data_IF_843433323815
#
_entry.id   IF_843433323815
#
_cell.length_a   1.000
_cell.length_b   1.000
_cell.length_c   1.000
_cell.angle_alpha   90.00
_cell.angle_beta   90.00
_cell.angle_gamma   90.00
#
_symmetry.space_group_name_H-M   'P 1'
#
loop_
_entity.id
_entity.type
_entity.pdbx_description
1 polymer ?
#
# COMPACT_ATOMS: atom_id res chain seq x y z
N UNK A 1 1.14 -14.03 -10.45
CA UNK A 1 -0.18 -14.39 -11.40
C UNK A 1 -0.42 -15.49 -11.49
N UNK A 2 0.22 -16.62 -11.37
CA UNK A 2 0.26 -17.83 -11.65
C UNK A 2 -0.77 -18.49 -10.18
N UNK A 3 -0.68 -17.97 -9.62
CA UNK A 3 -2.17 -18.63 -8.40
C UNK A 3 -3.29 -18.05 -8.53
N UNK A 4 -3.13 -16.64 -8.72
CA UNK A 4 -5.30 -16.47 -9.17
C UNK A 4 -5.52 -17.00 -10.50
N UNK A 5 -4.50 -17.16 -11.54
CA UNK A 5 -5.24 -18.11 -12.70
C UNK A 5 -5.07 -18.94 -12.60
N UNK A 6 -3.98 -20.24 -11.97
CA UNK A 6 -4.47 -21.60 -11.46
C UNK A 6 -5.76 -21.60 -10.74
N UNK A 7 -6.24 -20.38 -9.68
CA UNK A 7 -7.73 -20.94 -9.06
C UNK A 7 -8.92 -21.19 -9.66
N UNK A 8 -8.39 -19.97 -11.14
CA UNK A 8 -9.68 -19.92 -12.36
C UNK A 8 -10.81 -19.32 -11.80
N UNK A 9 -11.00 -18.60 -10.92
CA UNK A 9 -12.58 -17.77 -9.95
C UNK A 9 -12.32 -16.58 -9.99
N UNK A 10 -13.62 -16.07 -10.49
CA UNK A 10 -13.78 -14.87 -10.94
C UNK A 10 -14.49 -14.01 -9.68
N UNK A 11 -14.60 -14.21 -8.82
CA UNK A 11 -13.95 -13.37 -7.62
C UNK A 11 -13.08 -13.94 -6.32
N UNK A 12 -11.63 -14.10 -7.09
CA UNK A 12 -10.44 -13.85 -6.59
C UNK A 12 -9.44 -13.00 -7.13
N UNK A 13 -8.58 -12.58 -6.53
CA UNK A 13 -8.22 -10.93 -6.89
C UNK A 13 -7.11 -11.36 -6.10
N UNK A 14 -6.12 -10.11 -6.71
CA UNK A 14 -4.60 -10.00 -5.85
C UNK A 14 -4.91 -8.67 -5.13
N UNK A 15 -4.59 -8.72 -3.81
CA UNK A 15 -4.38 -7.78 -2.67
C UNK A 15 -2.95 -7.01 -2.66
N UNK A 16 -2.44 -6.30 -3.04
CA UNK A 16 -0.58 -5.65 -2.59
C UNK A 16 -0.67 -4.84 -1.95
N UNK A 17 0.27 -4.81 -1.03
CA UNK A 17 0.51 -3.44 -0.19
C UNK A 17 2.37 -3.04 -0.06
N UNK A 18 1.84 -1.69 -0.12
CA UNK A 18 3.68 -1.28 -0.48
C UNK A 18 4.69 -1.31 0.65
N UNK A 19 4.17 -2.04 1.79
CA UNK A 19 5.15 -2.28 2.99
C UNK A 19 6.35 -3.30 2.84
N UNK A 20 4.51 -4.43 2.14
CA UNK A 20 5.51 -6.03 1.64
C UNK A 20 6.49 -5.98 0.39
N UNK A 21 6.00 -5.18 -0.70
CA UNK A 21 6.29 -4.71 -1.86
C UNK A 21 7.43 -3.71 -2.18
N UNK A 22 8.05 -3.36 -0.71
CA UNK A 22 9.03 -2.74 -0.93
C UNK A 22 9.91 -3.31 -0.48
N UNK A 23 9.72 -4.75 0.22
CA UNK A 23 11.08 -5.48 0.82
C UNK A 23 11.47 -6.57 -0.46
N UNK A 24 10.13 -7.27 -0.39
CA UNK A 24 10.14 -8.41 -1.94
C UNK A 24 10.49 -8.38 -3.40
N UNK A 25 9.50 -7.09 -4.04
CA UNK A 25 9.86 -6.87 -5.51
C UNK A 25 11.39 -6.28 -5.59
N UNK A 26 11.84 -6.39 -7.05
CA UNK A 26 12.83 -5.85 -7.59
C UNK A 26 12.62 -4.17 -7.67
N UNK A 27 11.43 -4.05 -7.87
CA UNK A 27 10.87 -2.39 -8.25
C UNK A 27 9.40 -2.61 -8.03
N UNK A 28 9.12 -1.19 -7.03
CA UNK A 28 7.55 -1.74 -6.54
C UNK A 28 6.38 -1.19 -7.50
N UNK A 29 7.11 -1.09 -8.79
CA UNK A 29 5.75 -0.48 -10.00
C UNK A 29 5.81 -2.24 -10.73
N UNK A 30 6.57 -2.72 -10.65
CA UNK A 30 6.59 -3.78 -11.73
C UNK A 30 5.58 -4.98 -11.20
N UNK A 31 5.12 -4.87 -9.38
CA UNK A 31 4.58 -5.32 -8.90
C UNK A 31 3.23 -5.24 -9.42
N UNK A 32 2.89 -4.08 -9.64
CA UNK A 32 1.90 -3.41 -9.60
C UNK A 32 1.19 -3.76 -11.50
N UNK A 33 2.38 -3.63 -12.21
CA UNK A 33 2.33 -3.71 -13.32
C UNK A 33 1.91 -5.43 -13.62
N UNK A 34 2.62 -6.23 -13.06
CA UNK A 34 2.14 -7.51 -13.03
C UNK A 34 0.95 -7.86 -12.40
N UNK A 35 0.28 -7.20 -11.46
CA UNK A 35 -0.88 -7.34 -11.36
C UNK A 35 -1.71 -7.29 -12.00
N UNK A 36 -1.87 -5.96 -12.27
CA UNK A 36 -2.77 -5.53 -13.80
C UNK A 36 -4.33 -5.82 -13.49
N UNK A 37 -5.15 -6.47 -14.48
CA UNK A 37 -6.78 -6.77 -13.83
C UNK A 37 -6.71 -7.75 -13.05
N UNK A 38 -5.75 -7.74 -12.40
CA UNK A 38 -6.28 -8.92 -11.09
C UNK A 38 -5.79 -7.87 -10.23
N UNK A 39 -5.41 -6.80 -9.98
CA UNK A 39 -4.90 -6.25 -8.75
C UNK A 39 -6.46 -5.46 -8.43
N UNK A 40 -7.13 -5.57 -7.62
CA UNK A 40 -8.60 -5.30 -7.11
C UNK A 40 -8.66 -4.38 -5.30
N UNK A 41 -7.93 -4.58 -4.73
CA UNK A 41 -7.31 -4.02 -3.55
C UNK A 41 -5.36 -3.72 -3.02
N UNK A 42 -5.32 -2.50 -2.31
CA UNK A 42 -4.45 -2.25 -2.05
C UNK A 42 -4.21 -1.71 -0.84
N UNK A 43 -3.40 -2.54 0.04
CA UNK A 43 -3.20 -1.69 1.13
C UNK A 43 -1.83 -0.33 0.71
N UNK A 44 -1.76 1.09 1.62
CA UNK A 44 -0.79 1.90 1.32
C UNK A 44 -0.29 2.48 2.39
N UNK A 45 0.54 1.42 2.96
CA UNK A 45 1.77 1.49 3.86
C UNK A 45 2.76 1.40 3.96
N UNK A 46 3.40 2.54 4.71
CA UNK A 46 4.89 3.14 4.37
C UNK A 46 5.82 2.34 4.58
N UNK A 47 6.89 2.63 4.48
CA UNK A 47 8.30 1.29 4.73
C UNK A 47 8.50 1.08 5.72
N UNK A 48 8.05 1.77 7.06
CA UNK A 48 7.86 1.38 8.42
C UNK A 48 7.11 1.06 9.22
N UNK A 49 5.94 1.36 7.89
CA UNK A 49 4.28 1.20 8.62
C UNK A 49 4.17 2.91 9.69
N UNK A 50 4.89 3.49 9.71
CA UNK A 50 4.68 4.83 9.77
C UNK A 50 3.50 5.55 9.01
N UNK A 51 3.42 7.24 9.27
CA UNK A 51 3.21 8.20 8.36
C UNK A 51 3.57 8.11 6.56
N UNK A 52 2.27 7.60 5.81
CA UNK A 52 2.69 7.72 4.72
C UNK A 52 3.47 8.93 3.94
N UNK A 53 4.12 8.70 3.36
CA UNK A 53 4.94 10.13 2.79
C UNK A 53 6.52 10.49 3.30
N UNK A 54 6.37 9.74 4.73
CA UNK A 54 7.71 10.38 5.45
C UNK A 54 8.64 8.78 6.00
N UNK A 55 8.87 7.66 5.17
CA UNK A 55 9.53 6.56 4.88
C UNK A 55 10.35 6.75 3.26
N UNK A 56 10.57 5.28 3.12
CA UNK A 56 11.18 5.18 1.77
C UNK A 56 10.61 4.36 0.59
N UNK A 57 8.68 4.28 1.04
CA UNK A 57 7.88 3.82 -0.66
C UNK A 57 7.62 4.77 -1.40
N UNK A 58 8.49 4.31 -2.56
CA UNK A 58 8.84 5.37 -4.02
C UNK A 58 6.92 5.58 -4.26
N UNK A 59 6.76 6.75 -3.99
CA UNK A 59 4.98 6.76 -3.89
C UNK A 59 4.81 7.26 -5.34
N UNK A 60 5.45 7.70 -6.30
CA UNK A 60 5.39 8.28 -7.36
C UNK A 60 5.59 7.49 -8.14
N UNK A 61 6.62 6.09 -7.95
CA UNK A 61 6.75 4.94 -8.96
C UNK A 61 4.95 4.44 -8.62
N UNK A 62 4.90 4.09 -7.05
CA UNK A 62 3.50 3.67 -7.06
C UNK A 62 2.48 4.07 -7.85
N UNK A 63 1.95 5.29 -7.59
CA UNK A 63 0.92 6.52 -7.90
C UNK A 63 0.80 6.02 -9.42
N UNK A 64 2.18 6.30 -10.25
CA UNK A 64 2.41 6.07 -12.02
C UNK A 64 1.66 5.07 -12.38
N UNK A 65 2.29 3.75 -11.60
CA UNK A 65 1.99 2.44 -12.24
C UNK A 65 0.80 1.91 -11.78
N UNK A 66 -0.21 2.86 -10.66
CA UNK A 66 -1.45 2.64 -10.54
C UNK A 66 -2.24 3.16 -12.01
N UNK A 67 -2.19 4.31 -12.45
CA UNK A 67 -2.40 5.14 -13.08
C UNK A 67 -2.48 4.08 -14.41
N UNK A 68 -0.99 4.20 -15.08
CA UNK A 68 -0.55 3.23 -16.04
C UNK A 68 -1.31 1.95 -16.54
N UNK A 69 -1.83 1.15 -15.58
CA UNK A 69 -2.73 0.07 -15.54
C UNK A 69 -4.16 0.86 -15.31
N UNK A 70 -4.66 1.93 -15.21
CA UNK A 70 -5.98 2.45 -15.16
C UNK A 70 -6.49 1.68 -13.74
N UNK A 71 -6.36 1.83 -13.02
CA UNK A 71 -6.50 0.81 -11.73
C UNK A 71 -7.67 1.66 -10.81
N UNK A 72 -9.00 0.64 -10.50
CA UNK A 72 -10.20 1.36 -10.43
C UNK A 72 -10.58 0.55 -9.05
N UNK A 73 -9.84 -0.05 -8.42
CA UNK A 73 -10.07 -1.12 -7.19
C UNK A 73 -10.06 -0.19 -6.22
N UNK A 74 -9.97 -0.32 -4.46
CA UNK A 74 -10.13 0.18 -3.58
C UNK A 74 -8.55 0.73 -3.28
N UNK A 75 -7.78 1.36 -2.75
CA UNK A 75 -6.41 1.89 -1.99
C UNK A 75 -6.91 2.08 -0.40
N UNK A 76 -6.25 1.74 0.57
CA UNK A 76 -6.76 1.51 2.04
C UNK A 76 -5.39 2.38 2.60
N UNK A 77 -5.34 2.91 3.74
CA UNK A 77 -4.54 3.45 4.32
C UNK A 77 -3.86 2.56 5.60
N UNK A 78 -3.14 2.21 5.55
CA UNK A 78 -2.65 1.07 6.82
C UNK A 78 -1.70 1.71 7.49
N UNK A 79 -1.51 1.79 8.56
CA UNK A 79 -0.61 1.95 9.84
C UNK A 79 -1.18 1.42 11.42
N UNK A 80 0.87 1.33 11.80
CA UNK A 80 0.11 0.80 13.10
C UNK A 80 0.54 1.79 14.37
N UNK A 81 0.42 3.01 14.03
CA UNK A 81 0.49 4.06 15.11
C UNK A 81 0.03 4.06 16.31
N UNK A 82 -1.18 3.23 16.23
CA UNK A 82 -1.72 3.08 17.78
C UNK A 82 -2.38 1.71 18.21
N UNK A 83 -1.39 0.61 17.89
CA UNK A 83 -1.30 -1.21 18.40
C UNK A 83 -1.25 -1.38 19.69
N UNK A 84 -2.44 -2.02 20.16
CA UNK A 84 -2.00 -2.41 21.64
C UNK A 84 -0.84 -3.54 21.22
N UNK A 85 0.39 -3.26 22.33
CA UNK A 85 1.43 -4.11 22.52
C UNK A 85 1.38 -5.26 22.72
N UNK A 86 1.05 -6.03 23.44
CA UNK A 86 0.43 -7.63 23.01
C UNK A 86 0.22 -7.94 21.09
N UNK A 87 -0.30 -6.75 20.48
CA UNK A 87 -0.01 -7.28 19.28
C UNK A 87 1.24 -7.05 18.23
N UNK A 88 2.55 -6.45 18.92
CA UNK A 88 3.79 -5.86 18.66
C UNK A 88 4.55 -7.19 18.03
N UNK A 89 4.33 -8.75 18.03
CA UNK A 89 4.83 -9.85 18.01
C UNK A 89 4.53 -10.09 16.67
N UNK A 90 3.02 -10.32 16.17
CA UNK A 90 2.44 -10.60 15.23
C UNK A 90 2.74 -9.28 14.33
N UNK A 91 2.81 -8.12 14.60
CA UNK A 91 2.96 -7.36 13.33
C UNK A 91 4.55 -6.52 13.66
N UNK A 92 5.43 -7.52 13.79
CA UNK A 92 7.12 -6.90 14.22
C UNK A 92 6.98 -5.66 14.44
N UNK A 93 6.09 -4.76 15.08
CA UNK A 93 5.96 -3.53 15.58
C UNK A 93 6.28 -3.01 16.98
N UNK A 94 7.76 -2.68 16.98
CA UNK A 94 8.89 -2.67 18.27
C UNK A 94 8.92 -1.33 18.99
N UNK A 95 8.43 -0.10 18.12
CA UNK A 95 8.63 0.88 18.54
C UNK A 95 7.71 1.94 18.00
N UNK A 96 7.67 2.95 18.38
CA UNK A 96 6.68 3.85 17.84
C UNK A 96 7.25 4.31 16.20
N UNK A 97 5.94 4.07 15.58
CA UNK A 97 5.96 4.25 13.63
C UNK A 97 5.74 5.83 13.31
N UNK A 98 4.93 6.20 14.52
CA UNK A 98 4.23 7.73 14.28
C UNK A 98 4.13 8.50 15.45
N UNK A 99 4.16 9.46 15.52
CA UNK A 99 4.13 10.39 16.97
C UNK A 99 2.63 9.84 17.02
N UNK A 100 1.47 10.12 16.44
CA UNK A 100 0.37 9.54 17.11
C UNK A 100 -0.59 8.97 15.38
N UNK A 101 -2.06 8.61 16.15
CA UNK A 101 -2.98 8.07 15.24
C UNK A 101 -3.23 9.20 14.13
N UNK A 102 -3.53 10.72 14.65
CA UNK A 102 -4.01 11.84 14.07
C UNK A 102 -3.16 11.93 13.41
N UNK A 103 -2.05 12.12 13.72
CA UNK A 103 -0.88 12.34 12.31
C UNK A 103 -0.61 11.50 11.22
N UNK A 104 -1.26 10.62 11.45
CA UNK A 104 -1.30 9.62 10.35
C UNK A 104 -2.73 9.77 9.56
N UNK A 105 -3.82 10.05 10.07
CA UNK A 105 -4.73 10.57 9.50
C UNK A 105 -4.99 11.50 8.95
N UNK A 106 -4.21 13.02 9.50
CA UNK A 106 -4.55 14.01 8.68
C UNK A 106 -3.25 13.97 7.85
N UNK A 107 -1.80 14.10 7.69
CA UNK A 107 -0.86 14.08 7.17
C UNK A 107 -0.80 13.26 6.03
N UNK A 108 -0.76 11.50 6.58
CA UNK A 108 -0.84 10.31 5.47
C UNK A 108 -1.83 10.30 4.52
N UNK A 109 -3.12 10.18 5.22
CA UNK A 109 -4.44 10.23 4.37
C UNK A 109 -4.65 11.88 3.20
N UNK A 110 -3.89 12.92 3.76
CA UNK A 110 -3.66 13.78 2.98
C UNK A 110 -2.61 13.70 1.55
N UNK A 111 -1.71 13.55 1.82
CA UNK A 111 -0.43 12.85 1.48
C UNK A 111 -0.88 12.16 0.16
N UNK A 112 -1.90 10.80 0.52
CA UNK A 112 -1.82 9.98 -0.15
C UNK A 112 -2.97 10.14 -1.44
N UNK A 113 -4.17 11.10 -0.68
CA UNK A 113 -5.07 11.93 -1.66
C UNK A 113 -4.65 12.83 -2.79
N UNK A 114 -3.56 13.70 -2.11
CA UNK A 114 -2.82 14.73 -3.26
C UNK A 114 -1.97 13.88 -4.20
N UNK A 115 -1.56 12.76 -3.78
CA UNK A 115 -0.52 12.00 -4.97
C UNK A 115 -1.84 11.35 -5.66
N UNK A 116 -3.11 10.90 -5.31
CA UNK A 116 -4.37 10.34 -6.13
C UNK A 116 -4.26 11.59 -7.28
N UNK A 117 -4.69 12.54 -6.54
CA UNK A 117 -5.14 14.03 -7.43
C UNK A 117 -3.86 13.76 -8.36
N UNK A 118 -2.93 14.18 -8.00
CA UNK A 118 -1.78 14.06 -8.92
C UNK A 118 -1.51 13.44 -10.32
N UNK A 119 -1.87 12.07 -10.02
CA UNK A 119 -1.79 11.21 -11.22
C UNK A 119 -3.19 10.66 -11.66
N UNK A 120 -4.50 11.56 -11.17
CA UNK A 120 -5.58 11.22 -12.13
C UNK A 120 -6.33 9.66 -11.49
N UNK A 121 -5.94 8.40 -10.39
CA UNK A 121 -6.87 7.94 -10.18
C UNK A 121 -7.70 8.02 -9.61
N UNK A 122 -8.26 8.89 -9.47
CA UNK A 122 -9.73 9.94 -8.75
C UNK A 122 -10.43 10.28 -9.49
#
# INVERSE_FOLDING_TARGET
>A
MALVERIGADNVFIHLDTFHMNMEEKGIANGIIAARNHLKYMHMSESDRGTPGCGNVAWDEVFSALAAIGFKGVLTLESFAAMPREMAGAISTWRPVAPSADEVLDRGLSFLRDKANQYRIF
#
